data_IF_087348660504
#
_entry.id   IF_087348660504
#
_cell.length_a   1.000
_cell.length_b   1.000
_cell.length_c   1.000
_cell.angle_alpha   90.00
_cell.angle_beta   90.00
_cell.angle_gamma   90.00
#
_symmetry.space_group_name_H-M   'P 1'
#
loop_
_entity.id
_entity.type
_entity.pdbx_description
1 polymer ?
#
# COMPACT_ATOMS: atom_id res chain seq x y z
N UNK A 1 -4.20 12.67 -4.46
CA UNK A 1 -4.05 11.28 -4.31
C UNK A 1 -2.75 10.31 -4.85
N UNK A 2 -3.18 10.51 -6.33
CA UNK A 2 -2.82 9.90 -7.43
C UNK A 2 -0.83 10.40 -7.15
N UNK A 3 -0.72 11.63 -6.95
CA UNK A 3 0.27 11.42 -6.83
C UNK A 3 1.61 11.81 -5.39
N UNK A 4 0.99 11.76 -4.70
CA UNK A 4 1.10 10.97 -3.30
C UNK A 4 1.75 9.20 -3.78
N UNK A 5 0.12 8.35 -4.16
CA UNK A 5 1.37 6.83 -4.69
C UNK A 5 2.18 7.13 -5.70
N UNK A 6 2.58 7.67 -6.60
CA UNK A 6 3.54 8.29 -7.39
C UNK A 6 4.55 8.17 -6.54
N UNK A 7 4.81 8.87 -5.43
CA UNK A 7 5.98 9.28 -4.48
C UNK A 7 6.16 7.63 -3.81
N UNK A 8 5.46 6.80 -3.82
CA UNK A 8 6.30 5.28 -2.99
C UNK A 8 6.49 4.64 -4.20
N UNK A 9 7.61 3.67 -3.29
CA UNK A 9 7.93 2.88 -4.39
C UNK A 9 6.99 1.90 -5.07
N UNK A 10 7.65 1.17 -6.05
CA UNK A 10 6.74 0.23 -6.84
C UNK A 10 5.84 -0.86 -6.31
N UNK A 11 6.76 -1.49 -5.66
CA UNK A 11 6.18 -2.53 -4.88
C UNK A 11 5.02 -2.10 -4.24
N UNK A 12 4.84 -1.08 -2.92
CA UNK A 12 4.32 -0.33 -2.08
C UNK A 12 2.90 0.40 -3.13
N UNK A 13 3.25 1.43 -4.00
CA UNK A 13 2.11 1.47 -4.95
C UNK A 13 1.42 -0.08 -5.15
N UNK A 14 2.22 -0.44 -6.12
CA UNK A 14 1.34 -2.02 -6.61
C UNK A 14 0.00 -2.40 -5.52
N UNK A 15 0.66 -2.91 -4.04
CA UNK A 15 0.05 -3.70 -3.16
C UNK A 15 -1.48 -2.69 -2.94
N UNK A 16 -0.59 -1.50 -2.59
CA UNK A 16 -2.09 -0.23 -2.05
C UNK A 16 -3.00 -0.10 -3.37
N UNK A 17 -2.38 -0.18 -4.60
CA UNK A 17 -3.51 -0.09 -5.89
C UNK A 17 -4.29 -1.18 -5.76
N UNK A 18 -3.99 -2.53 -5.18
CA UNK A 18 -4.49 -4.07 -5.10
C UNK A 18 -5.56 -3.61 -4.20
N UNK A 19 -5.68 -2.99 -3.06
CA UNK A 19 -6.26 -3.09 -1.82
C UNK A 19 -7.58 -2.18 -1.59
N UNK A 20 -6.65 -1.13 -2.24
CA UNK A 20 -7.17 0.81 -1.93
C UNK A 20 -8.26 0.75 -3.25
N UNK A 21 -7.82 0.61 -4.85
CA UNK A 21 -8.80 0.38 -5.91
C UNK A 21 -9.41 -0.72 -6.66
N UNK A 22 -8.79 -2.29 -6.29
CA UNK A 22 -9.37 -2.96 -6.79
C UNK A 22 -10.42 -3.91 -5.50
N UNK A 23 -10.37 -3.39 -3.79
CA UNK A 23 -10.91 -3.56 -2.94
C UNK A 23 -10.54 -4.93 -2.57
N UNK A 24 -9.38 -5.47 -3.08
CA UNK A 24 -8.55 -6.89 -3.00
C UNK A 24 -8.49 -7.11 -1.42
N UNK A 25 -9.01 -7.94 -0.75
CA UNK A 25 -8.35 -8.75 0.74
C UNK A 25 -6.71 -8.57 0.85
N UNK A 26 -5.87 -8.22 2.04
CA UNK A 26 -4.79 -8.89 2.33
C UNK A 26 -4.22 -9.83 1.72
N UNK A 27 -5.38 -11.27 2.12
CA UNK A 27 -5.16 -12.57 1.90
C UNK A 27 -5.10 -13.35 0.62
N UNK A 28 -6.06 -12.52 -0.68
CA UNK A 28 -6.26 -12.34 -1.74
C UNK A 28 -5.23 -11.96 -2.61
N UNK A 29 -4.73 -10.74 -1.91
CA UNK A 29 -3.15 -10.09 -2.43
C UNK A 29 -2.04 -10.78 -2.52
N UNK A 30 -1.99 -11.62 -0.89
CA UNK A 30 -0.48 -12.47 -0.62
C UNK A 30 -0.61 -13.72 -1.65
N UNK A 31 -2.06 -14.48 -1.96
CA UNK A 31 -1.83 -15.51 -2.85
C UNK A 31 -1.93 -15.17 -4.21
N UNK A 32 -2.10 -14.09 -4.71
CA UNK A 32 -2.14 -13.50 -6.04
C UNK A 32 -0.67 -13.22 -6.52
N UNK A 33 0.50 -12.61 -5.19
CA UNK A 33 1.32 -12.40 -5.74
C UNK A 33 2.53 -13.66 -4.61
N UNK A 34 2.03 -14.58 -4.05
CA UNK A 34 2.26 -16.24 -3.87
C UNK A 34 3.38 -15.57 -2.84
N UNK A 35 3.34 -14.39 -1.74
CA UNK A 35 3.82 -13.31 -0.47
C UNK A 35 3.13 -13.84 0.69
N UNK A 36 3.96 -14.03 1.64
CA UNK A 36 2.96 -14.09 2.93
C UNK A 36 1.99 -12.91 3.21
N UNK A 37 0.75 -12.81 4.09
CA UNK A 37 0.21 -12.01 4.28
C UNK A 37 0.97 -10.93 5.03
N UNK A 38 1.71 -11.14 6.31
CA UNK A 38 2.21 -10.66 7.02
C UNK A 38 3.11 -9.75 6.16
N UNK A 39 3.75 -10.11 4.69
CA UNK A 39 4.26 -8.99 4.03
C UNK A 39 3.70 -8.07 3.31
N UNK A 40 2.73 -8.42 3.05
CA UNK A 40 1.26 -7.66 2.67
C UNK A 40 0.94 -6.46 3.58
N UNK A 41 0.77 -7.15 4.52
CA UNK A 41 0.15 -6.01 6.05
C UNK A 41 1.21 -4.90 5.96
N UNK A 42 2.68 -5.40 6.13
CA UNK A 42 3.97 -4.69 6.57
C UNK A 42 3.78 -3.66 5.31
N UNK A 43 3.73 -4.10 4.25
CA UNK A 43 3.72 -2.72 3.27
C UNK A 43 2.53 -2.03 3.67
N UNK A 44 1.20 -2.33 3.63
CA UNK A 44 -0.25 -1.70 4.14
C UNK A 44 0.05 -0.32 4.82
N UNK A 45 0.70 -1.10 5.95
CA UNK A 45 0.74 -0.32 7.13
C UNK A 45 1.94 0.59 7.06
N UNK A 46 3.13 0.39 5.97
CA UNK A 46 4.12 1.23 5.84
C UNK A 46 3.73 2.57 4.92
N UNK A 47 3.30 1.75 3.86
CA UNK A 47 2.64 2.97 2.84
C UNK A 47 1.65 3.82 3.36
N UNK A 48 0.82 3.22 4.22
CA UNK A 48 -0.55 3.87 4.96
C UNK A 48 0.09 4.83 5.35
N UNK A 49 1.50 4.93 6.74
CA UNK A 49 1.67 5.91 7.09
C UNK A 49 2.34 6.91 6.27
N UNK A 50 3.28 6.34 5.22
CA UNK A 50 4.01 7.31 4.68
C UNK A 50 2.77 8.71 4.05
N UNK A 51 2.07 7.47 3.03
CA UNK A 51 0.62 8.58 3.06
C UNK A 51 0.03 9.69 3.49
N UNK A 52 0.03 9.35 5.33
CA UNK A 52 -0.31 9.57 6.23
C UNK A 52 0.73 11.28 6.60
N UNK A 53 1.60 10.85 6.63
CA UNK A 53 2.81 11.82 7.03
C UNK A 53 2.91 13.26 5.62
N UNK A 54 2.58 12.28 4.09
CA UNK A 54 2.57 13.28 3.12
C UNK A 54 1.60 13.70 2.92
N UNK A 55 0.30 13.40 3.66
CA UNK A 55 -0.56 14.73 3.44
C UNK A 55 -0.85 15.48 5.04
N UNK A 56 -0.53 15.15 5.97
CA UNK A 56 0.32 15.90 7.44
C UNK A 56 1.73 16.14 6.96
N UNK A 57 2.13 17.30 6.12
CA UNK A 57 3.97 17.61 6.19
C UNK A 57 3.53 19.06 6.98
N UNK A 58 3.41 18.59 8.35
CA UNK A 58 3.48 19.54 9.26
C UNK A 58 2.46 20.91 8.86
N UNK A 59 2.17 21.73 9.85
CA UNK A 59 2.85 22.25 10.84
C UNK A 59 4.12 23.09 10.41
#
# INVERSE_FOLDING_TARGET
>A
MAELLASLPEEERFILSLHYLKSMSVSQIASTLGVPEKAVQSVITSGKSRLLSALNPGD
#
